data_IF_025463968938
#
_entry.id   IF_025463968938
#
_cell.length_a   1.000
_cell.length_b   1.000
_cell.length_c   1.000
_cell.angle_alpha   90.00
_cell.angle_beta   90.00
_cell.angle_gamma   90.00
#
_symmetry.space_group_name_H-M   'P 1'
#
loop_
_entity.id
_entity.type
_entity.pdbx_description
1 polymer ?
#
# COMPACT_ATOMS: atom_id res chain seq x y z
N UNK A 1 -7.29 -12.78 -11.85
CA UNK A 1 -7.14 -12.24 -10.86
C UNK A 1 -8.73 -11.06 -11.07
N UNK A 2 -9.97 -11.41 -10.44
CA UNK A 2 -10.82 -10.08 -10.31
C UNK A 2 -11.36 -10.12 -9.28
N UNK A 3 -10.41 -9.75 -8.20
CA UNK A 3 -11.00 -9.76 -6.81
C UNK A 3 -10.60 -8.08 -6.97
N UNK A 4 -11.49 -7.15 -6.43
CA UNK A 4 -11.81 -5.69 -6.23
C UNK A 4 -11.61 -4.66 -6.79
N UNK A 5 -11.46 -4.82 -8.09
CA UNK A 5 -11.96 -3.44 -9.40
C UNK A 5 -10.43 -2.85 -9.05
N UNK A 6 -9.69 -2.77 -8.13
CA UNK A 6 -8.40 -2.10 -8.38
C UNK A 6 -7.55 -2.44 -9.48
N UNK A 7 -7.46 -1.41 -10.58
CA UNK A 7 -6.92 -1.24 -11.73
C UNK A 7 -5.10 -1.20 -11.77
N UNK A 8 -4.80 -1.37 -12.93
CA UNK A 8 -3.29 -1.00 -12.85
C UNK A 8 -3.01 0.91 -12.69
N UNK A 9 -4.22 1.22 -13.08
CA UNK A 9 -3.70 3.03 -13.11
C UNK A 9 -4.00 3.52 -11.67
N UNK A 10 -4.68 2.83 -10.73
CA UNK A 10 -4.63 3.07 -9.23
C UNK A 10 -3.35 2.48 -8.96
N UNK A 11 -3.02 1.64 -8.66
CA UNK A 11 -1.50 1.14 -8.57
C UNK A 11 -0.62 2.22 -9.07
N UNK A 12 -0.36 2.38 -9.88
CA UNK A 12 0.58 3.32 -10.55
C UNK A 12 0.42 5.09 -9.78
N UNK A 13 -1.01 5.23 -9.86
CA UNK A 13 -0.97 6.65 -9.21
C UNK A 13 -0.23 6.25 -7.75
N UNK A 14 -0.46 5.53 -6.91
CA UNK A 14 -0.21 5.08 -5.54
C UNK A 14 1.52 5.01 -5.68
N UNK A 15 2.00 4.63 -6.59
CA UNK A 15 3.72 4.53 -6.45
C UNK A 15 4.16 5.34 -7.02
N UNK A 16 3.51 5.95 -8.22
CA UNK A 16 4.03 7.62 -8.53
C UNK A 16 4.20 8.53 -7.13
N UNK A 17 2.89 8.70 -6.29
CA UNK A 17 2.78 9.64 -5.50
C UNK A 17 2.26 9.07 -4.15
N UNK A 18 3.67 8.32 -3.77
CA UNK A 18 3.39 7.88 -1.90
C UNK A 18 2.99 8.96 -1.16
N UNK A 19 2.16 8.52 0.04
CA UNK A 19 2.07 9.59 0.82
C UNK A 19 2.75 8.83 2.04
N UNK A 20 3.16 7.56 2.04
CA UNK A 20 3.67 7.08 3.23
C UNK A 20 4.11 5.95 2.54
N UNK A 21 5.38 5.63 3.06
CA UNK A 21 6.36 4.38 2.54
C UNK A 21 6.88 3.69 3.82
N UNK A 22 7.03 2.48 3.84
CA UNK A 22 7.22 1.39 4.98
C UNK A 22 7.88 0.44 4.73
N UNK A 23 8.88 -0.70 5.87
CA UNK A 23 8.90 -2.04 5.20
C UNK A 23 8.16 -2.65 6.35
N UNK A 24 7.78 -3.70 6.25
CA UNK A 24 6.83 -4.79 7.10
C UNK A 24 7.69 -5.96 7.20
N UNK A 25 8.26 -5.69 8.85
CA UNK A 25 8.76 -6.76 8.90
C UNK A 25 8.48 -8.51 9.21
N UNK A 26 7.07 -8.11 9.05
CA UNK A 26 6.04 -9.53 9.47
C UNK A 26 6.40 -10.27 7.88
N UNK A 27 6.00 -9.58 6.97
CA UNK A 27 6.00 -9.81 5.53
C UNK A 27 7.38 -10.08 5.07
N UNK A 28 8.68 -8.50 5.37
CA UNK A 28 9.88 -8.56 4.53
C UNK A 28 9.22 -8.38 3.25
N UNK A 29 8.22 -7.23 3.74
CA UNK A 29 8.39 -6.26 2.10
C UNK A 29 7.94 -5.16 2.37
N UNK A 30 7.85 -4.36 1.09
CA UNK A 30 7.66 -2.55 1.09
C UNK A 30 6.29 -2.32 0.93
N UNK A 31 5.96 -1.09 2.12
CA UNK A 31 4.61 -1.10 1.97
C UNK A 31 4.53 0.71 1.33
N UNK A 32 4.06 0.37 0.75
CA UNK A 32 3.36 1.97 0.16
C UNK A 32 2.00 2.38 0.00
N UNK A 33 1.76 3.73 0.67
CA UNK A 33 0.13 4.13 0.80
C UNK A 33 0.06 5.04 0.39
N UNK A 34 -0.64 5.04 -0.59
CA UNK A 34 -0.79 6.16 -1.55
C UNK A 34 -2.82 6.31 -2.04
N UNK A 35 -3.50 7.46 -2.27
CA UNK A 35 -4.46 7.94 -3.05
C UNK A 35 -4.85 7.39 -4.16
N UNK A 36 -5.70 6.89 -4.14
CA UNK A 36 -6.66 5.98 -5.42
C UNK A 36 -8.05 6.43 -5.40
N UNK A 37 -8.63 6.44 -6.35
CA UNK A 37 -10.12 6.64 -6.85
C UNK A 37 -10.65 5.18 -7.11
N UNK A 38 -11.50 4.35 -6.51
CA UNK A 38 -12.01 3.79 -6.67
C UNK A 38 -13.96 4.05 -6.87
N UNK A 39 -14.40 3.59 -7.94
CA UNK A 39 -15.87 3.54 -7.44
C UNK A 39 -16.11 5.57 -7.25
N UNK A 40 -15.84 6.31 -8.22
CA UNK A 40 -15.69 8.05 -7.90
C UNK A 40 -15.24 8.19 -6.82
N UNK A 41 -14.99 7.15 -5.55
CA UNK A 41 -14.25 7.94 -4.34
C UNK A 41 -12.81 7.76 -4.11
N UNK A 42 -12.61 8.88 -3.69
CA UNK A 42 -11.01 8.87 -3.30
C UNK A 42 -10.88 8.26 -1.89
N UNK A 43 -10.23 7.11 -1.70
CA UNK A 43 -9.91 6.25 -1.22
C UNK A 43 -8.14 6.39 -0.72
N UNK A 44 -7.69 5.50 0.59
CA UNK A 44 -6.44 5.25 -0.07
C UNK A 44 -6.28 3.92 0.36
N UNK A 45 -5.53 3.34 -0.59
CA UNK A 45 -4.70 2.07 -0.74
C UNK A 45 -2.97 1.37 -0.09
N UNK A 46 -3.04 0.54 0.78
CA UNK A 46 -1.99 0.17 1.25
C UNK A 46 -1.63 -0.61 -0.09
N UNK A 47 -0.38 -0.81 -0.83
CA UNK A 47 0.25 -1.51 -1.10
C UNK A 47 1.24 -2.52 -0.63
N UNK A 48 1.03 -3.80 -0.37
CA UNK A 48 2.48 -4.68 -0.13
C UNK A 48 3.17 -5.51 -1.03
N UNK A 49 4.42 -4.92 -1.22
CA UNK A 49 5.09 -6.08 -2.29
C UNK A 49 6.20 -6.26 -2.03
N UNK A 50 6.66 -7.28 -2.64
CA UNK A 50 8.45 -7.08 -3.12
C UNK A 50 9.16 -6.99 -4.10
N UNK A 51 10.07 -6.01 -4.23
CA UNK A 51 11.21 -6.10 -5.59
C UNK A 51 11.66 -7.07 -5.88
N UNK A 52 11.71 -7.85 -6.87
CA UNK A 52 12.58 -8.55 -7.48
C UNK A 52 12.96 -8.58 -9.02
N UNK A 53 14.18 -8.34 -9.48
CA UNK A 53 14.64 -7.92 -10.09
C UNK A 53 14.06 -6.30 -10.62
N UNK A 54 13.68 -6.09 -12.11
CA UNK A 54 13.03 -5.05 -12.18
C UNK A 54 11.12 -5.04 -12.55
N UNK A 55 10.70 -6.17 -11.72
CA UNK A 55 9.19 -6.32 -11.22
C UNK A 55 9.20 -5.83 -10.08
N UNK A 56 7.46 -5.26 -9.62
CA UNK A 56 7.01 -5.20 -8.54
C UNK A 56 6.09 -6.32 -8.49
N UNK A 57 6.42 -7.41 -7.18
CA UNK A 57 5.46 -8.98 -7.15
C UNK A 57 4.67 -8.41 -5.86
N UNK A 58 3.65 -7.66 -6.04
CA UNK A 58 2.15 -7.44 -5.65
C UNK A 58 1.83 -8.72 -3.97
N UNK A 59 2.25 -8.54 -3.05
CA UNK A 59 1.67 -9.41 -1.92
C UNK A 59 0.11 -9.37 -1.93
N UNK A 60 0.34 -7.68 -1.46
CA UNK A 60 -1.51 -7.57 -1.02
C UNK A 60 -1.71 -6.34 -1.52
N UNK A 61 -3.10 -5.81 -1.83
CA UNK A 61 -3.69 -4.29 -1.91
C UNK A 61 -5.05 -4.54 -0.79
N UNK A 62 -5.28 -3.61 -0.61
CA UNK A 62 -6.33 -3.14 0.33
C UNK A 62 -6.69 -1.67 0.97
N UNK A 63 -7.36 -1.25 0.48
CA UNK A 63 -8.29 -0.22 0.89
C UNK A 63 -8.17 0.41 2.10
N UNK A 64 -8.26 1.70 3.04
CA UNK A 64 -7.90 2.39 4.28
C UNK A 64 -8.98 3.27 4.06
N UNK A 65 -9.80 3.40 5.70
CA UNK A 65 -10.65 5.07 5.67
C UNK A 65 -9.66 5.61 6.32
N UNK A 66 -8.76 5.33 7.19
CA UNK A 66 -8.21 5.90 8.12
C UNK A 66 -6.63 5.67 8.51
N UNK A 67 -6.42 6.33 7.26
CA UNK A 67 -4.61 6.37 7.51
C UNK A 67 -3.67 6.70 8.14
N UNK A 68 -4.12 7.62 9.11
CA UNK A 68 -2.84 7.71 10.60
C UNK A 68 -3.29 6.64 11.21
N UNK A 69 -4.61 5.99 11.39
CA UNK A 69 -5.02 5.01 12.65
C UNK A 69 -4.16 4.01 12.38
N UNK A 70 -4.24 3.62 10.92
CA UNK A 70 -3.39 2.23 10.76
C UNK A 70 -2.15 1.88 10.16
N UNK A 71 -1.47 3.58 9.87
CA UNK A 71 0.12 3.49 10.31
C UNK A 71 0.57 3.73 11.81
N UNK A 72 -0.11 4.42 12.32
CA UNK A 72 -0.01 4.44 13.88
C UNK A 72 -0.28 2.88 14.75
N UNK A 73 -1.06 2.11 14.55
CA UNK A 73 -1.03 1.00 15.36
C UNK A 73 0.05 0.25 14.50
N UNK A 74 0.04 -0.09 13.42
CA UNK A 74 1.84 -0.81 12.79
C UNK A 74 2.75 -0.19 12.83
N UNK A 75 2.58 0.83 13.30
CA UNK A 75 4.70 1.43 13.97
C UNK A 75 4.47 1.44 15.26
N UNK A 76 3.54 1.87 15.87
CA UNK A 76 3.24 1.41 17.65
C UNK A 76 3.74 0.02 17.50
N UNK A 77 3.31 -1.23 17.12
CA UNK A 77 3.10 -2.20 17.07
C UNK A 77 4.99 -2.82 16.79
N UNK A 78 5.16 -2.12 16.54
CA UNK A 78 6.86 -2.48 15.68
C UNK A 78 6.69 -3.12 14.34
N UNK A 79 5.47 -2.98 13.88
CA UNK A 79 5.36 -4.20 12.42
C UNK A 79 5.93 -3.42 10.89
N UNK A 80 5.45 -1.91 11.17
CA UNK A 80 6.21 -1.38 9.88
C UNK A 80 6.96 -0.34 10.49
N UNK A 81 8.18 -0.03 9.69
CA UNK A 81 9.53 0.45 9.90
C UNK A 81 9.88 1.22 8.77
N UNK A 82 9.38 2.95 8.99
CA UNK A 82 9.84 3.85 8.06
C UNK A 82 10.69 4.06 7.31
N UNK A 83 10.80 4.23 5.91
CA UNK A 83 12.01 4.19 5.03
C UNK A 83 11.46 5.57 4.21
#
# INVERSE_FOLDING_TARGET
MKERGIGIEDLRRVFENPIFRFYDVSSRAEVTIGESILYDLKIFLVVIFRRKDDCLHIITIYPIRNVREEVERKVKSGRWIQI
#
